data_IF_578742472032
#
_entry.id   IF_578742472032
#
_cell.length_a   1.000
_cell.length_b   1.000
_cell.length_c   1.000
_cell.angle_alpha   90.00
_cell.angle_beta   90.00
_cell.angle_gamma   90.00
#
_symmetry.space_group_name_H-M   'P 1'
#
loop_
_entity.id
_entity.type
_entity.pdbx_description
1 polymer ?
#
# COMPACT_ATOMS: atom_id res chain seq x y z
N UNK A 1 22.48 -15.40 6.68
CA UNK A 1 21.90 -14.87 5.79
C UNK A 1 20.99 -13.51 6.23
N UNK A 2 21.43 -12.54 5.86
CA UNK A 2 20.73 -11.05 6.57
C UNK A 2 19.32 -11.11 7.26
N UNK A 3 18.25 -11.81 5.85
CA UNK A 3 16.90 -11.83 6.69
C UNK A 3 16.72 -12.87 7.95
N UNK A 4 17.49 -13.91 7.68
CA UNK A 4 17.17 -15.04 8.48
C UNK A 4 17.98 -14.86 10.56
N UNK A 5 18.92 -14.01 9.63
CA UNK A 5 20.02 -13.26 11.02
C UNK A 5 18.91 -12.15 12.00
N UNK A 6 18.39 -11.05 10.86
CA UNK A 6 17.44 -10.03 11.45
C UNK A 6 16.54 -10.74 12.14
N UNK A 7 15.92 -12.04 11.43
CA UNK A 7 14.29 -11.82 12.07
C UNK A 7 14.57 -13.22 13.00
N UNK A 8 15.70 -14.10 13.29
CA UNK A 8 15.47 -15.11 13.95
C UNK A 8 15.32 -15.47 15.54
N UNK A 9 15.39 -14.10 16.15
CA UNK A 9 14.68 -14.14 17.60
C UNK A 9 12.72 -13.73 17.31
N UNK A 10 12.99 -13.14 16.34
CA UNK A 10 11.06 -12.91 16.45
C UNK A 10 11.17 -14.09 16.01
N UNK A 11 11.01 -14.75 15.14
CA UNK A 11 10.18 -16.19 15.04
C UNK A 11 10.23 -16.82 15.66
N UNK A 12 11.40 -16.92 16.62
CA UNK A 12 11.37 -17.89 17.44
C UNK A 12 10.01 -17.35 18.84
N UNK A 13 9.25 -16.46 18.86
CA UNK A 13 8.35 -16.27 19.75
C UNK A 13 6.65 -15.74 18.95
N UNK A 14 7.18 -15.75 17.61
CA UNK A 14 5.99 -15.33 16.73
C UNK A 14 5.65 -16.69 15.69
N UNK A 15 4.65 -17.39 16.50
CA UNK A 15 4.12 -18.15 15.09
C UNK A 15 3.69 -17.93 14.06
N UNK A 16 3.07 -16.95 13.50
CA UNK A 16 3.50 -16.27 12.20
C UNK A 16 4.62 -16.05 11.85
N UNK A 17 5.20 -15.05 12.17
CA UNK A 17 6.76 -14.76 11.31
C UNK A 17 6.95 -16.30 11.17
N UNK A 18 7.35 -17.28 12.17
CA UNK A 18 8.19 -18.71 12.01
C UNK A 18 7.40 -19.59 10.77
N UNK A 19 6.35 -19.51 10.25
CA UNK A 19 5.51 -19.99 9.51
C UNK A 19 6.27 -19.07 7.79
N UNK A 20 6.41 -18.24 8.16
CA UNK A 20 6.69 -17.46 6.94
C UNK A 20 8.15 -17.89 6.33
N UNK A 21 8.64 -17.98 7.71
CA UNK A 21 10.00 -18.17 7.63
C UNK A 21 10.38 -19.87 7.20
N UNK A 22 9.48 -20.90 7.39
CA UNK A 22 9.30 -22.04 7.01
C UNK A 22 9.46 -21.54 5.36
N UNK A 23 8.06 -21.24 4.48
CA UNK A 23 7.83 -21.42 3.61
C UNK A 23 9.04 -20.50 2.62
N UNK A 24 9.48 -19.29 2.96
CA UNK A 24 10.75 -18.71 3.30
C UNK A 24 12.08 -19.76 2.57
N UNK A 25 12.76 -20.46 3.88
CA UNK A 25 13.93 -21.41 3.51
C UNK A 25 13.41 -22.78 2.50
N UNK A 26 11.98 -23.03 2.74
CA UNK A 26 11.85 -24.49 1.79
C UNK A 26 11.91 -23.60 0.19
N UNK A 27 11.15 -22.42 -0.29
CA UNK A 27 11.68 -22.29 -1.41
C UNK A 27 13.43 -21.81 -2.10
N UNK A 28 13.78 -21.41 -1.05
CA UNK A 28 15.20 -21.80 -1.16
C UNK A 28 15.81 -22.69 -1.30
N UNK A 29 15.28 -23.73 -0.54
CA UNK A 29 15.95 -24.86 -0.36
C UNK A 29 15.85 -25.90 -2.46
N UNK A 30 14.90 -25.60 -2.46
CA UNK A 30 13.97 -25.90 -3.72
C UNK A 30 14.83 -25.05 -5.08
N UNK A 31 15.36 -23.81 -4.93
CA UNK A 31 15.71 -22.89 -5.62
C UNK A 31 14.51 -22.16 -6.16
N UNK A 32 15.09 -20.74 -6.20
CA UNK A 32 13.97 -19.60 -6.77
C UNK A 32 13.64 -20.32 -8.54
N UNK A 33 12.18 -20.66 -8.10
CA UNK A 33 11.54 -20.94 -9.46
C UNK A 33 11.58 -19.69 -10.94
N UNK A 34 10.74 -18.32 -9.89
CA UNK A 34 10.73 -16.88 -10.75
C UNK A 34 11.18 -16.15 -10.15
N UNK A 35 11.89 -15.60 -11.34
CA UNK A 35 12.96 -14.42 -11.35
C UNK A 35 12.33 -12.81 -11.05
N UNK A 36 11.33 -12.96 -11.90
CA UNK A 36 10.54 -11.58 -11.89
C UNK A 36 9.92 -11.62 -10.64
N UNK A 37 10.18 -10.11 -10.06
CA UNK A 37 9.67 -9.85 -9.07
C UNK A 37 8.61 -8.57 -9.03
N UNK A 38 7.34 -8.46 -9.09
CA UNK A 38 6.55 -6.90 -8.65
C UNK A 38 6.72 -6.58 -7.43
N UNK A 39 7.08 -5.27 -6.69
CA UNK A 39 7.18 -5.24 -5.95
C UNK A 39 5.91 -3.63 -5.83
N UNK A 40 5.25 -3.24 -4.43
CA UNK A 40 3.79 -2.10 -4.81
C UNK A 40 4.15 -1.76 -3.60
N UNK A 41 5.38 -1.29 -3.60
CA UNK A 41 5.79 -0.51 -1.82
C UNK A 41 4.91 0.37 -1.44
N UNK A 42 4.96 1.26 -0.43
CA UNK A 42 4.61 2.56 0.13
C UNK A 42 5.58 2.76 1.32
N UNK A 43 5.96 4.03 1.64
CA UNK A 43 6.89 4.55 2.53
C UNK A 43 5.69 5.78 3.55
N UNK A 44 5.51 5.69 4.22
CA UNK A 44 5.20 6.10 5.32
C UNK A 44 5.88 7.40 5.89
N UNK A 45 5.89 8.67 5.96
CA UNK A 45 6.27 9.90 6.91
C UNK A 45 6.03 10.67 7.50
N UNK A 46 6.54 11.15 8.57
CA UNK A 46 5.86 12.23 9.56
C UNK A 46 6.85 13.53 10.09
N UNK A 47 6.55 14.23 9.85
CA UNK A 47 6.92 15.83 10.36
C UNK A 47 7.25 15.61 11.77
N UNK A 48 8.52 15.32 12.19
CA UNK A 48 9.01 15.81 13.56
C UNK A 48 9.92 17.20 13.80
N UNK A 49 9.06 17.83 15.17
CA UNK A 49 9.78 19.24 15.05
C UNK A 49 10.48 18.73 16.28
N UNK A 50 11.44 19.32 16.15
CA UNK A 50 12.67 19.49 16.86
C UNK A 50 12.28 20.41 17.77
N UNK A 51 12.66 20.61 19.10
CA UNK A 51 12.64 21.74 20.31
C UNK A 51 13.52 23.12 19.66
N UNK A 52 13.93 23.02 19.13
CA UNK A 52 14.68 24.38 18.36
C UNK A 52 13.59 24.71 17.38
N UNK A 53 12.23 24.33 16.55
CA UNK A 53 11.47 24.80 16.09
C UNK A 53 11.69 24.09 14.15
N UNK A 54 12.87 23.27 14.30
CA UNK A 54 12.91 22.85 13.00
C UNK A 54 12.51 21.30 13.06
N UNK A 55 11.66 21.34 11.82
CA UNK A 55 10.73 20.64 11.51
C UNK A 55 11.43 19.29 10.28
N UNK A 56 11.72 18.10 10.60
CA UNK A 56 12.47 16.83 10.20
C UNK A 56 11.53 15.91 9.25
N UNK A 57 11.61 15.59 8.05
CA UNK A 57 10.50 14.55 7.55
C UNK A 57 11.13 12.83 8.00
N UNK A 58 10.66 12.07 9.03
CA UNK A 58 11.11 10.80 8.98
C UNK A 58 10.74 9.71 8.56
N UNK A 59 11.38 8.68 8.12
CA UNK A 59 10.18 7.50 8.04
C UNK A 59 9.95 6.90 9.12
N UNK A 60 8.29 6.66 9.12
CA UNK A 60 8.02 5.76 10.50
C UNK A 60 7.53 4.31 10.34
N UNK A 61 7.33 3.91 8.34
CA UNK A 61 6.81 2.70 7.81
C UNK A 61 7.43 2.53 6.95
N UNK A 62 7.61 1.39 6.00
CA UNK A 62 7.57 1.06 4.68
C UNK A 62 6.70 -0.64 4.96
N UNK A 63 5.53 -0.49 3.72
CA UNK A 63 5.12 -1.48 3.48
C UNK A 63 5.10 -2.27 2.24
N UNK A 64 5.89 -3.11 2.47
CA UNK A 64 5.84 -4.20 0.65
C UNK A 64 4.52 -4.96 0.42
N UNK A 65 3.42 -5.21 1.30
CA UNK A 65 2.79 -6.11 1.05
C UNK A 65 1.16 -4.90 1.56
N UNK A 66 0.27 -5.52 0.66
CA UNK A 66 -1.22 -4.88 0.38
C UNK A 66 -1.06 -3.16 0.69
N UNK A 67 -0.11 -2.74 0.14
CA UNK A 67 0.02 -1.28 0.00
C UNK A 67 -1.09 -0.29 -1.02
N UNK A 68 -2.08 -0.37 0.10
CA UNK A 68 -3.60 -0.21 -0.59
C UNK A 68 -3.67 1.74 -0.64
N UNK A 69 -4.90 1.81 -0.89
CA UNK A 69 -5.09 3.59 -1.01
C UNK A 69 -4.69 3.96 -2.74
N UNK A 70 -4.17 3.53 -3.62
CA UNK A 70 -3.62 3.68 -5.00
C UNK A 70 -5.02 4.76 -5.17
N UNK A 71 -6.15 3.41 -5.96
CA UNK A 71 -6.75 3.99 -6.43
C UNK A 71 -7.58 5.37 -5.93
N UNK A 72 -7.58 5.47 -4.64
CA UNK A 72 -8.70 6.39 -4.12
C UNK A 72 -8.03 7.41 -3.55
N UNK A 73 -6.74 7.76 -3.47
CA UNK A 73 -5.44 8.98 -3.59
C UNK A 73 -5.58 9.51 -4.70
N UNK A 74 -5.40 9.00 -5.58
CA UNK A 74 -5.52 9.02 -7.52
C UNK A 74 -7.11 10.32 -7.56
N UNK A 75 -7.57 9.90 -6.57
CA UNK A 75 -9.17 10.75 -6.48
C UNK A 75 -8.94 11.68 -5.95
N UNK A 76 -8.49 11.67 -4.64
CA UNK A 76 -8.69 12.65 -3.04
C UNK A 76 -8.01 14.05 -3.82
N UNK A 77 -6.83 13.83 -4.48
CA UNK A 77 -6.64 15.59 -4.64
C UNK A 77 -7.72 16.54 -5.74
N UNK A 78 -8.41 15.69 -6.64
CA UNK A 78 -9.18 16.48 -7.49
C UNK A 78 -10.85 16.77 -6.57
N UNK A 79 -11.19 16.01 -5.61
CA UNK A 79 -12.04 16.38 -4.19
C UNK A 79 -11.89 17.23 -3.65
N UNK A 80 -9.91 17.33 -3.36
CA UNK A 80 -10.03 18.60 -3.02
C UNK A 80 -9.77 19.87 -3.17
N UNK A 81 -9.16 19.16 -4.81
CA UNK A 81 -9.29 20.88 -5.69
C UNK A 81 -10.48 21.07 -5.94
N UNK A 82 -11.68 20.86 -5.54
CA UNK A 82 -13.48 20.89 -5.96
C UNK A 82 -13.84 21.69 -4.55
N UNK A 83 -13.64 21.25 -3.57
CA UNK A 83 -13.63 21.65 -2.18
C UNK A 83 -13.23 23.13 -2.28
N UNK A 84 -12.07 23.12 -2.59
CA UNK A 84 -11.27 24.50 -2.50
C UNK A 84 -11.76 25.43 -3.48
N UNK A 85 -11.88 25.35 -4.47
CA UNK A 85 -12.72 26.42 -5.56
C UNK A 85 -14.18 26.46 -5.12
N UNK A 86 -15.12 25.85 -4.33
CA UNK A 86 -16.40 26.17 -3.83
C UNK A 86 -16.38 26.96 -2.74
N UNK A 87 -15.34 26.82 -2.10
CA UNK A 87 -15.19 27.72 -0.84
C UNK A 87 -14.49 29.36 -1.13
N UNK A 88 -14.29 29.59 -2.57
CA UNK A 88 -13.29 30.38 -3.34
C UNK A 88 -12.16 30.70 -2.98
N UNK A 89 -11.30 29.48 -2.82
CA UNK A 89 -9.89 29.11 -2.41
C UNK A 89 -9.29 28.84 -3.66
N UNK A 90 -9.16 29.50 -4.46
CA UNK A 90 -8.89 29.29 -6.10
C UNK A 90 -7.51 29.18 -6.13
N UNK A 91 -6.90 30.16 -5.64
CA UNK A 91 -5.67 30.34 -5.69
C UNK A 91 -4.64 29.17 -5.09
N UNK A 92 -5.42 28.07 -3.76
CA UNK A 92 -4.83 27.31 -3.11
C UNK A 92 -5.20 25.80 -4.07
N UNK A 93 -6.40 25.69 -4.54
CA UNK A 93 -6.71 24.61 -5.35
C UNK A 93 -5.55 24.51 -6.76
N UNK A 94 -4.83 25.57 -7.16
CA UNK A 94 -3.89 25.47 -8.10
C UNK A 94 -2.35 25.34 -7.56
N UNK A 95 -2.25 25.11 -5.94
CA UNK A 95 -0.76 24.74 -5.61
C UNK A 95 -1.33 23.12 -5.22
N UNK A 96 -2.34 21.92 -5.79
CA UNK A 96 -2.37 20.94 -5.54
C UNK A 96 -1.90 20.16 -6.15
N UNK A 97 -0.59 19.56 -5.77
CA UNK A 97 0.26 18.56 -6.34
C UNK A 97 -0.61 17.67 -7.52
N UNK A 98 -0.35 17.01 -8.62
CA UNK A 98 -1.40 15.86 -9.16
C UNK A 98 -0.91 14.43 -8.50
N UNK A 99 -1.99 13.97 -8.10
CA UNK A 99 -1.57 12.49 -7.66
C UNK A 99 -2.66 11.56 -8.44
N UNK A 100 -1.58 10.20 -9.29
CA UNK A 100 -1.98 9.32 -9.87
C UNK A 100 -1.29 7.94 -10.00
N UNK A 101 -1.41 7.57 -8.56
CA UNK A 101 -0.38 6.08 -8.30
C UNK A 101 -1.18 4.88 -8.77
N UNK A 102 -2.49 5.10 -9.46
CA UNK A 102 -3.61 3.96 -10.08
C UNK A 102 -2.89 3.80 -11.70
N UNK A 103 -2.54 5.07 -12.21
CA UNK A 103 -1.70 4.41 -13.46
C UNK A 103 -0.40 4.03 -13.71
N UNK A 104 0.31 4.49 -12.59
CA UNK A 104 1.66 3.77 -12.21
C UNK A 104 1.57 1.96 -11.41
N UNK A 105 0.76 1.58 -10.96
CA UNK A 105 0.71 0.71 -10.58
C UNK A 105 -0.02 0.05 -11.63
N UNK A 106 -0.66 0.34 -12.43
CA UNK A 106 -1.25 -0.40 -13.60
C UNK A 106 -0.42 -0.35 -14.75
N UNK A 107 1.04 0.50 -15.16
CA UNK A 107 1.35 0.22 -15.80
C UNK A 107 2.67 -0.62 -15.18
N UNK A 108 2.78 -0.95 -13.73
CA UNK A 108 3.51 -1.96 -13.20
C UNK A 108 3.24 -3.22 -13.68
N UNK A 109 1.78 -3.30 -13.30
CA UNK A 109 1.02 -4.67 -13.94
C UNK A 109 1.48 -5.40 -14.64
N UNK A 110 0.94 -4.28 -15.79
CA UNK A 110 1.07 -4.84 -17.69
C UNK A 110 2.70 -5.09 -17.68
N UNK A 111 3.42 -4.24 -17.45
CA UNK A 111 5.21 -4.84 -17.24
C UNK A 111 4.99 -6.03 -16.76
N UNK A 112 5.04 -6.50 -15.47
CA UNK A 112 5.62 -7.50 -15.03
C UNK A 112 4.83 -8.92 -15.56
N UNK A 113 3.46 -8.45 -16.43
CA UNK A 113 2.75 -9.57 -17.66
C UNK A 113 3.45 -9.36 -18.40
N UNK A 114 4.10 -8.62 -18.89
CA UNK A 114 4.95 -8.56 -19.99
C UNK A 114 6.35 -9.36 -20.01
N UNK A 115 7.00 -9.26 -19.19
CA UNK A 115 8.48 -9.83 -18.64
C UNK A 115 8.00 -10.89 -18.21
N UNK A 116 6.60 -11.68 -17.96
CA UNK A 116 6.69 -12.99 -17.36
C UNK A 116 6.36 -14.01 -18.71
N UNK A 117 6.03 -13.09 -19.77
CA UNK A 117 6.09 -13.60 -20.98
C UNK A 117 5.26 -14.72 -21.56
N UNK A 118 3.84 -14.64 -21.06
CA UNK A 118 2.97 -15.78 -21.23
C UNK A 118 1.66 -15.46 -21.66
N UNK A 119 1.50 -15.39 -23.02
CA UNK A 119 0.03 -14.85 -23.71
C UNK A 119 -1.44 -15.65 -23.05
N UNK A 120 -1.16 -16.39 -22.13
CA UNK A 120 -2.44 -17.14 -20.80
C UNK A 120 -1.80 -16.44 -19.47
N UNK A 121 -1.32 -15.87 -19.27
CA UNK A 121 -1.50 -15.16 -17.91
C UNK A 121 -2.26 -14.57 -17.42
N UNK A 122 -2.89 -14.92 -16.49
CA UNK A 122 -3.66 -14.52 -15.41
C UNK A 122 -3.47 -14.39 -14.05
N UNK A 123 -4.31 -12.68 -13.94
CA UNK A 123 -3.70 -11.99 -12.80
C UNK A 123 -4.41 -12.60 -11.56
N UNK A 124 -3.97 -12.99 -10.24
CA UNK A 124 -4.90 -13.28 -9.33
C UNK A 124 -5.00 -12.13 -8.04
N UNK A 125 -5.80 -12.04 -8.18
CA UNK A 125 -6.05 -11.27 -6.71
C UNK A 125 -6.25 -11.95 -5.42
N UNK A 126 -5.82 -11.97 -4.47
CA UNK A 126 -5.88 -12.01 -3.33
C UNK A 126 -6.16 -11.52 -1.94
N UNK A 127 -7.44 -11.44 -1.52
CA UNK A 127 -7.60 -10.39 -0.40
C UNK A 127 -8.60 -11.24 0.80
N UNK A 128 -8.56 -10.59 1.92
CA UNK A 128 -9.53 -11.35 2.90
C UNK A 128 -11.20 -10.53 3.60
N UNK A 129 -11.51 -11.02 2.17
CA UNK A 129 -13.30 -10.63 2.19
C UNK A 129 -14.11 -10.53 3.47
N UNK A 130 -13.41 -10.74 4.48
CA UNK A 130 -14.24 -10.83 5.76
C UNK A 130 -14.04 -9.57 6.60
N UNK A 131 -13.13 -8.66 6.25
CA UNK A 131 -13.10 -7.36 7.01
C UNK A 131 -12.70 -6.02 6.08
N UNK A 132 -13.03 -5.99 4.72
CA UNK A 132 -12.21 -5.69 4.18
C UNK A 132 -12.97 -4.69 3.36
N UNK A 133 -14.32 -4.45 4.04
CA UNK A 133 -15.16 -3.36 3.21
C UNK A 133 -14.92 -2.22 4.08
N UNK A 134 -14.17 -1.65 4.27
CA UNK A 134 -14.06 -0.54 5.35
C UNK A 134 -12.70 0.45 4.25
N UNK A 135 -11.80 -0.47 3.66
CA UNK A 135 -10.79 0.07 2.64
C UNK A 135 -10.81 0.11 0.99
N UNK A 136 -12.15 -0.98 0.31
CA UNK A 136 -12.34 -1.16 -1.21
C UNK A 136 -13.61 -0.31 -1.12
N UNK A 137 -14.01 0.87 -1.33
CA UNK A 137 -15.16 1.97 -2.23
C UNK A 137 -15.71 1.53 -0.78
N UNK A 138 -16.95 2.20 -0.86
CA UNK A 138 -18.55 2.34 -0.23
C UNK A 138 -19.40 1.33 -0.48
N UNK A 139 -19.84 0.60 0.43
CA UNK A 139 -21.03 -0.45 0.15
C UNK A 139 -22.22 0.67 0.98
N UNK A 140 -23.32 1.35 -0.44
CA UNK A 140 -24.47 2.11 -0.51
C UNK A 140 -25.33 1.20 0.39
N UNK A 141 -25.54 0.20 0.71
CA UNK A 141 -26.96 -0.84 1.71
C UNK A 141 -26.61 -0.79 2.84
N UNK A 142 -25.67 0.22 3.86
CA UNK A 142 -25.88 -0.20 5.42
C UNK A 142 -26.46 1.41 6.01
N UNK A 143 -27.62 0.94 6.53
CA UNK A 143 -28.53 1.64 7.32
C UNK A 143 -27.35 1.47 8.79
N UNK A 144 -26.80 3.19 8.88
CA UNK A 144 -26.39 3.57 10.17
C UNK A 144 -27.05 3.30 11.30
N UNK A 145 -26.63 2.22 12.57
CA UNK A 145 -27.11 2.54 14.01
C UNK A 145 -27.49 3.83 14.57
N UNK A 146 -28.53 3.87 14.96
CA UNK A 146 -28.91 5.47 15.67
C UNK A 146 -27.87 5.39 16.95
N UNK A 147 -26.85 5.93 16.68
CA UNK A 147 -26.30 6.15 18.67
C UNK A 147 -26.70 7.52 18.70
N UNK A 148 -28.13 7.55 19.42
CA UNK A 148 -28.26 9.39 20.35
C UNK A 148 -27.16 8.88 21.51
N UNK A 149 -26.78 10.20 22.04
CA UNK A 149 -27.16 11.51 22.33
C UNK A 149 -25.88 12.43 22.67
#
# INVERSE_FOLDING_TARGET
>A
MFLQDTLASTAKVNDFIDQLFKIYKHVLKEGIAQIVFLGLNRSDYMFHCEADGTTVLKQIEINTICAGFGAMASRTTEVYRHVLNVLGKSKEALKLLPNNPVKAIANAFAKAWELYGSKRLVLIAWGNVSHLLQGCCDDPGRKRPNVCS
#
